data_IF_856136820552
#
_entry.id   IF_856136820552
#
_cell.length_a   1.000
_cell.length_b   1.000
_cell.length_c   1.000
_cell.angle_alpha   90.00
_cell.angle_beta   90.00
_cell.angle_gamma   90.00
#
_symmetry.space_group_name_H-M   'P 1'
#
loop_
_entity.id
_entity.type
_entity.pdbx_description
1 polymer ?
#
# COMPACT_ATOMS: atom_id res chain seq x y z
N UNK A 1 31.60 -6.75 -34.09
CA UNK A 1 31.70 -7.81 -32.79
C UNK A 1 30.33 -7.68 -31.98
N UNK A 2 28.90 -9.01 -31.80
CA UNK A 2 27.90 -8.57 -31.12
C UNK A 2 28.62 -8.41 -29.87
N UNK A 3 27.91 -7.45 -28.75
CA UNK A 3 28.11 -7.59 -27.40
C UNK A 3 27.64 -9.06 -26.53
N UNK A 4 28.85 -9.36 -25.66
CA UNK A 4 28.45 -10.67 -25.38
C UNK A 4 27.46 -10.50 -24.22
N UNK A 5 26.19 -11.16 -23.91
CA UNK A 5 25.31 -11.00 -23.05
C UNK A 5 25.75 -10.23 -21.54
N UNK A 6 26.75 -10.55 -20.92
CA UNK A 6 27.54 -10.13 -19.87
C UNK A 6 27.35 -8.59 -19.94
N UNK A 7 28.36 -8.39 -20.96
CA UNK A 7 28.62 -6.74 -21.06
C UNK A 7 27.53 -6.11 -21.14
N UNK A 8 26.13 -6.54 -22.06
CA UNK A 8 24.69 -5.93 -22.00
C UNK A 8 24.20 -5.83 -20.38
N UNK A 9 24.35 -6.61 -20.07
CA UNK A 9 23.60 -6.97 -18.89
C UNK A 9 24.13 -5.68 -17.48
N UNK A 10 26.01 -5.63 -17.76
CA UNK A 10 26.62 -4.95 -17.21
C UNK A 10 26.63 -2.94 -17.44
N UNK A 11 26.65 -3.23 -18.75
CA UNK A 11 26.02 -1.84 -19.43
C UNK A 11 24.71 -1.11 -18.57
N UNK A 12 23.93 -2.37 -18.34
CA UNK A 12 22.13 -1.77 -18.25
C UNK A 12 21.95 -2.00 -16.65
N UNK A 13 23.28 -2.44 -16.23
CA UNK A 13 22.57 -2.58 -14.49
C UNK A 13 21.78 -1.56 -13.64
N UNK A 14 21.62 -0.56 -14.30
CA UNK A 14 20.62 1.01 -13.73
C UNK A 14 20.12 0.66 -13.55
N UNK A 15 19.29 0.36 -15.16
CA UNK A 15 18.02 -0.13 -15.85
C UNK A 15 17.22 -0.76 -15.47
N UNK A 16 18.58 -1.97 -14.96
CA UNK A 16 17.65 -3.32 -14.64
C UNK A 16 17.08 -2.75 -13.27
N UNK A 17 18.13 -2.25 -12.45
CA UNK A 17 17.60 -2.28 -10.81
C UNK A 17 15.93 -1.04 -11.42
N UNK A 18 15.96 -0.49 -11.47
CA UNK A 18 14.41 0.42 -11.81
C UNK A 18 13.60 -0.02 -12.10
N UNK A 19 13.97 -1.14 -13.39
CA UNK A 19 12.54 -2.36 -13.49
C UNK A 19 12.33 -3.49 -12.35
N UNK A 20 13.50 -3.88 -11.74
CA UNK A 20 13.34 -4.66 -10.95
C UNK A 20 12.99 -3.95 -9.53
N UNK A 21 12.74 -2.54 -9.59
CA UNK A 21 12.00 -2.01 -8.51
C UNK A 21 10.82 -2.12 -8.91
N UNK A 22 10.71 -1.12 -10.13
CA UNK A 22 9.15 -1.18 -10.64
C UNK A 22 8.14 -2.45 -10.41
N UNK A 23 8.48 -3.96 -10.72
CA UNK A 23 7.70 -5.11 -10.15
C UNK A 23 8.30 -6.04 -11.19
N UNK A 24 8.69 -5.23 -12.13
CA UNK A 24 9.10 -6.47 -13.34
C UNK A 24 10.25 -8.16 -13.01
N UNK A 25 9.52 -9.38 -13.39
CA UNK A 25 10.06 -10.53 -13.01
C UNK A 25 10.94 -10.77 -13.71
N UNK A 26 12.20 -11.12 -13.30
CA UNK A 26 13.86 -11.60 -14.02
C UNK A 26 13.44 -12.41 -15.62
N UNK A 27 12.21 -12.72 -15.97
CA UNK A 27 12.24 -12.81 -17.40
C UNK A 27 11.48 -12.20 -18.65
N UNK A 28 11.03 -11.52 -17.95
CA UNK A 28 10.62 -9.97 -18.09
C UNK A 28 11.87 -8.99 -18.28
N UNK A 29 12.67 -8.67 -17.45
CA UNK A 29 14.24 -8.35 -17.82
C UNK A 29 14.89 -8.75 -18.79
N UNK A 30 15.16 -10.26 -18.96
CA UNK A 30 15.80 -10.76 -19.68
C UNK A 30 15.05 -10.59 -21.18
N UNK A 31 13.82 -10.51 -21.51
CA UNK A 31 13.34 -9.87 -22.74
C UNK A 31 13.18 -8.96 -23.04
N UNK A 32 13.58 -8.01 -22.31
CA UNK A 32 13.67 -6.17 -22.54
C UNK A 32 15.29 -6.00 -22.92
N UNK A 33 16.20 -7.34 -22.17
CA UNK A 33 17.31 -7.12 -22.89
C UNK A 33 17.91 -7.87 -23.77
N UNK A 34 16.91 -8.32 -24.87
CA UNK A 34 16.98 -9.47 -25.60
C UNK A 34 17.69 -10.47 -25.37
N UNK A 35 17.86 -10.65 -24.40
CA UNK A 35 18.77 -12.23 -23.74
C UNK A 35 17.42 -13.21 -23.02
N UNK A 36 18.01 -14.35 -23.89
CA UNK A 36 17.55 -15.50 -23.26
C UNK A 36 17.39 -15.86 -21.93
N UNK A 37 16.00 -16.12 -21.32
CA UNK A 37 15.93 -15.97 -19.63
C UNK A 37 17.20 -17.28 -19.26
N UNK A 38 16.91 -18.05 -19.78
CA UNK A 38 18.32 -19.50 -19.16
C UNK A 38 19.67 -18.95 -19.09
N UNK A 39 19.86 -18.22 -19.88
CA UNK A 39 20.99 -17.20 -20.12
C UNK A 39 21.07 -15.89 -19.15
N UNK A 40 20.03 -15.30 -18.69
CA UNK A 40 20.13 -14.38 -17.97
C UNK A 40 20.49 -15.50 -16.57
N UNK A 41 19.64 -16.04 -16.11
CA UNK A 41 19.94 -17.17 -15.28
C UNK A 41 21.38 -17.64 -15.10
N UNK A 42 22.04 -17.65 -15.27
CA UNK A 42 23.16 -18.46 -15.49
C UNK A 42 24.29 -17.63 -15.34
N UNK A 43 24.23 -15.96 -15.67
CA UNK A 43 25.22 -15.14 -16.19
C UNK A 43 24.91 -14.33 -14.22
N UNK A 44 23.18 -14.38 -13.73
CA UNK A 44 23.01 -13.93 -12.22
C UNK A 44 23.86 -15.21 -11.83
N UNK A 45 23.92 -15.91 -11.86
CA UNK A 45 24.66 -17.20 -10.81
C UNK A 45 26.16 -17.27 -10.62
N UNK A 46 26.73 -16.49 -11.69
CA UNK A 46 28.04 -16.23 -12.21
C UNK A 46 28.92 -14.65 -11.11
N UNK A 47 27.70 -13.93 -11.86
CA UNK A 47 28.18 -12.38 -11.65
C UNK A 47 27.85 -11.84 -10.13
N UNK A 48 28.47 -11.62 -9.02
CA UNK A 48 27.70 -11.03 -7.88
C UNK A 48 27.76 -9.80 -7.74
N UNK A 49 27.77 -8.92 -8.60
CA UNK A 49 27.46 -7.69 -8.57
C UNK A 49 25.74 -7.35 -8.97
N UNK A 50 25.23 -8.47 -9.94
CA UNK A 50 24.22 -8.63 -10.59
C UNK A 50 23.01 -9.20 -9.58
N UNK A 51 23.70 -10.43 -9.02
CA UNK A 51 22.99 -11.03 -7.48
C UNK A 51 23.12 -9.69 -6.34
N UNK A 52 23.90 -9.26 -6.33
CA UNK A 52 23.73 -8.76 -5.02
C UNK A 52 22.88 -7.42 -5.23
N UNK A 53 22.74 -6.71 -6.63
CA UNK A 53 21.87 -5.84 -7.20
C UNK A 53 20.34 -6.16 -6.84
N UNK A 54 20.05 -7.40 -7.60
CA UNK A 54 18.64 -8.14 -7.53
C UNK A 54 18.49 -8.11 -6.20
N UNK A 55 19.37 -8.66 -4.71
CA UNK A 55 19.12 -9.14 -3.73
C UNK A 55 18.50 -7.60 -3.30
N UNK A 56 19.43 -6.85 -3.08
CA UNK A 56 18.82 -5.05 -2.54
C UNK A 56 17.82 -4.80 -3.18
N UNK A 57 17.27 -4.88 -4.10
CA UNK A 57 15.94 -4.33 -4.62
C UNK A 57 15.08 -5.31 -4.01
N UNK A 58 15.28 -6.57 -4.08
CA UNK A 58 13.82 -7.18 -3.11
C UNK A 58 13.92 -6.96 -1.35
N UNK A 59 15.07 -6.55 -1.58
CA UNK A 59 14.95 -6.06 0.45
C UNK A 59 14.19 -4.46 0.47
N UNK A 60 14.68 -4.06 -0.24
CA UNK A 60 14.04 -2.31 -0.94
C UNK A 60 12.71 -2.87 -0.95
N UNK A 61 12.21 -3.26 -1.80
CA UNK A 61 10.39 -3.72 -2.28
C UNK A 61 9.86 -4.27 -0.74
N UNK A 62 10.67 -5.45 -0.35
CA UNK A 62 10.29 -5.80 1.10
C UNK A 62 9.78 -4.82 1.91
N UNK A 63 10.78 -3.65 2.13
CA UNK A 63 10.89 -2.48 3.70
C UNK A 63 9.84 -1.41 2.77
N UNK A 64 9.60 -0.96 1.53
CA UNK A 64 8.47 -0.05 1.46
C UNK A 64 7.56 -0.60 1.66
N UNK A 65 7.02 -2.20 1.12
CA UNK A 65 5.51 -2.57 1.02
C UNK A 65 5.56 -2.75 2.73
N UNK A 66 6.47 -2.84 3.74
CA UNK A 66 6.26 -3.13 4.88
C UNK A 66 5.71 -1.36 5.46
N UNK A 67 6.33 -0.08 5.09
CA UNK A 67 6.42 1.21 5.59
C UNK A 67 4.77 1.56 4.98
N UNK A 68 4.58 1.05 3.39
CA UNK A 68 2.98 1.18 3.08
C UNK A 68 2.00 0.64 3.90
N UNK A 69 1.90 -0.58 4.11
CA UNK A 69 1.15 -1.30 5.48
C UNK A 69 0.73 -0.82 6.84
N UNK A 70 2.08 -0.51 6.81
CA UNK A 70 2.33 0.78 8.32
C UNK A 70 1.67 1.79 8.32
N UNK A 71 1.60 2.56 7.44
CA UNK A 71 0.82 3.86 7.32
C UNK A 71 -0.68 3.60 6.72
N UNK A 72 -0.89 2.32 5.97
CA UNK A 72 -1.90 2.40 5.57
C UNK A 72 -3.13 1.57 7.09
N UNK A 73 -2.32 1.42 8.27
CA UNK A 73 -3.04 0.64 9.06
C UNK A 73 -3.15 2.30 9.79
N UNK A 74 -2.17 3.02 10.36
CA UNK A 74 -2.37 4.30 10.92
C UNK A 74 -3.53 4.91 10.39
N UNK A 75 -3.77 4.84 9.01
CA UNK A 75 -4.62 5.68 8.21
C UNK A 75 -6.06 5.14 8.69
N UNK A 76 -6.19 3.91 8.36
CA UNK A 76 -7.59 2.76 9.19
C UNK A 76 -7.61 2.79 10.66
N UNK A 77 -6.74 2.93 11.38
CA UNK A 77 -7.27 3.32 12.79
C UNK A 77 -7.64 4.75 12.99
N UNK A 78 -7.13 5.74 12.55
CA UNK A 78 -7.29 6.63 12.64
C UNK A 78 -9.00 7.17 11.85
N UNK A 79 -9.25 6.35 10.67
CA UNK A 79 -10.83 6.02 10.08
C UNK A 79 -11.87 5.36 10.82
N UNK A 80 -11.44 4.38 11.95
CA UNK A 80 -12.07 3.79 13.09
C UNK A 80 -12.09 5.16 14.05
N UNK A 81 -11.38 5.97 14.54
CA UNK A 81 -11.75 7.00 15.57
C UNK A 81 -12.62 7.96 15.29
N UNK A 82 -12.51 8.36 13.67
CA UNK A 82 -13.01 9.38 13.05
C UNK A 82 -12.02 10.60 13.22
N UNK A 83 -11.40 11.52 12.58
CA UNK A 83 -10.30 12.25 12.66
C UNK A 83 -11.37 13.91 11.91
N UNK A 84 -10.80 14.78 11.86
CA UNK A 84 -10.73 16.15 11.52
C UNK A 84 -9.40 16.60 10.78
N UNK A 85 -10.13 17.09 9.88
CA UNK A 85 -8.89 17.60 8.92
C UNK A 85 -9.39 19.26 8.38
N UNK A 86 -8.13 19.98 8.51
CA UNK A 86 -8.65 21.48 7.83
C UNK A 86 -8.50 21.18 6.08
N UNK A 87 -9.19 21.99 5.56
CA UNK A 87 -9.46 22.11 4.11
C UNK A 87 -9.10 23.71 3.88
N UNK A 88 -8.00 24.08 2.80
CA UNK A 88 -7.75 25.89 2.67
C UNK A 88 -8.63 25.80 1.50
N UNK A 89 -10.08 26.54 1.36
CA UNK A 89 -10.71 27.14 0.28
C UNK A 89 -10.54 28.45 0.17
N UNK A 90 -10.58 28.57 -1.45
CA UNK A 90 -10.10 29.99 -1.79
C UNK A 90 -11.71 30.64 -2.27
N UNK A 91 -12.19 31.39 -2.13
CA UNK A 91 -13.34 31.99 -1.55
C UNK A 91 -12.74 33.87 -2.44
N UNK A 92 -13.12 34.09 -3.68
CA UNK A 92 -13.39 34.96 -4.42
C UNK A 92 -14.58 36.41 -3.72
N UNK A 93 -13.39 37.19 -2.78
CA UNK A 93 -13.93 38.13 -2.06
C UNK A 93 -14.39 39.34 -2.88
N UNK A 94 -15.45 40.05 -3.08
CA UNK A 94 -15.46 41.75 -3.88
C UNK A 94 -15.55 42.70 -2.88
N UNK A 95 -14.28 43.35 -2.49
CA UNK A 95 -14.41 44.31 -1.97
C UNK A 95 -14.85 45.66 -2.70
N UNK A 96 -15.69 46.37 -2.29
CA UNK A 96 -16.23 47.55 -2.71
C UNK A 96 -15.98 48.99 -2.11
N UNK A 97 -15.38 49.80 -2.16
CA UNK A 97 -14.97 51.13 -1.70
C UNK A 97 -15.67 52.58 -2.58
N UNK A 98 -16.01 53.61 -1.70
CA UNK A 98 -15.32 55.25 -2.51
C UNK A 98 -13.96 55.49 -2.30
N UNK A 99 -13.69 56.42 -3.53
CA UNK A 99 -12.34 56.96 -3.15
C UNK A 99 -12.65 58.88 -1.90
N UNK A 100 -11.67 59.39 -2.03
CA UNK A 100 -11.93 60.55 -1.22
C UNK A 100 -12.79 61.49 -2.00
N UNK A 101 -12.77 60.56 -3.73
CA UNK A 101 -13.66 62.07 -4.53
C UNK A 101 -15.04 61.27 -5.24
N UNK A 102 -15.24 60.17 -4.29
CA UNK A 102 -16.43 59.62 -4.45
C UNK A 102 -16.66 58.67 -5.49
N UNK A 103 -15.49 58.47 -6.27
CA UNK A 103 -15.99 57.43 -7.26
C UNK A 103 -15.75 56.31 -6.50
N UNK A 104 -16.77 55.14 -6.85
CA UNK A 104 -16.63 53.77 -6.50
C UNK A 104 -15.58 52.88 -7.19
N UNK A 105 -15.25 51.98 -6.36
CA UNK A 105 -14.23 51.37 -6.63
C UNK A 105 -14.21 49.37 -6.75
N UNK A 106 -13.88 48.85 -6.99
CA UNK A 106 -14.19 47.47 -7.40
C UNK A 106 -13.17 46.41 -6.94
N UNK A 107 -12.30 45.86 -6.38
CA UNK A 107 -11.57 44.82 -6.15
C UNK A 107 -11.81 43.47 -5.67
N UNK A 108 -11.47 42.57 -6.62
CA UNK A 108 -11.38 40.94 -6.82
C UNK A 108 -10.37 40.24 -5.97
N UNK A 109 -10.38 39.64 -4.47
CA UNK A 109 -9.40 39.62 -4.33
C UNK A 109 -9.82 37.57 -3.63
N UNK A 110 -8.76 37.30 -3.59
CA UNK A 110 -8.63 35.62 -3.55
C UNK A 110 -8.53 35.99 -2.17
N UNK A 111 -9.33 35.44 -1.18
CA UNK A 111 -8.59 34.93 0.20
C UNK A 111 -9.28 33.58 0.44
N UNK A 112 -7.72 33.28 1.43
CA UNK A 112 -7.69 31.79 1.80
C UNK A 112 -8.24 32.01 2.87
N UNK A 113 -9.62 30.72 2.98
CA UNK A 113 -10.28 30.11 4.29
C UNK A 113 -10.11 28.84 4.74
N UNK A 114 -9.71 28.49 5.88
CA UNK A 114 -9.42 27.17 6.42
C UNK A 114 -10.59 26.89 6.71
N UNK A 115 -11.21 25.83 6.50
CA UNK A 115 -12.31 25.22 7.19
C UNK A 115 -12.23 23.69 7.70
N UNK A 116 -12.68 23.57 8.61
CA UNK A 116 -12.83 21.98 9.67
C UNK A 116 -13.81 21.46 8.56
N UNK A 117 -13.47 20.00 8.47
CA UNK A 117 -14.23 19.11 7.96
C UNK A 117 -13.67 17.46 8.72
N UNK A 118 -15.11 17.59 9.43
CA UNK A 118 -15.17 16.16 10.26
C UNK A 118 -15.40 15.09 9.19
N UNK A 119 -14.31 13.91 9.65
CA UNK A 119 -14.58 12.50 9.05
C UNK A 119 -15.41 11.77 9.85
N UNK A 120 -16.68 11.24 9.68
CA UNK A 120 -16.80 10.56 10.79
C UNK A 120 -16.02 8.96 11.32
N UNK A 121 -16.21 8.58 12.37
CA UNK A 121 -16.34 7.30 12.51
C UNK A 121 -16.85 5.86 12.57
N UNK A 122 -15.79 5.44 10.84
CA UNK A 122 -16.61 3.68 10.61
C UNK A 122 -16.79 2.85 11.39
N UNK A 123 -17.60 2.63 11.73
CA UNK A 123 -18.27 1.14 12.97
C UNK A 123 -17.95 0.25 12.07
N UNK A 124 -17.45 -0.07 11.01
CA UNK A 124 -16.99 -1.30 10.46
C UNK A 124 -16.12 -1.66 10.97
N UNK A 125 -14.91 -0.46 10.33
CA UNK A 125 -13.66 -0.39 11.01
C UNK A 125 -12.92 -0.85 12.32
N UNK A 126 -14.00 -0.06 13.29
CA UNK A 126 -13.55 -0.29 14.63
C UNK A 126 -14.28 -1.52 14.98
N UNK A 127 -15.38 -2.03 14.54
CA UNK A 127 -15.61 -3.77 15.34
C UNK A 127 -14.75 -4.16 14.50
N UNK A 128 -14.23 -4.26 13.47
CA UNK A 128 -13.03 -5.23 12.80
C UNK A 128 -12.06 -5.60 13.50
N UNK A 129 -11.11 -3.62 14.53
CA UNK A 129 -10.03 -3.31 15.22
C UNK A 129 -10.49 -4.38 16.36
N UNK A 130 -12.19 -3.83 16.75
CA UNK A 130 -12.21 -4.88 18.23
C UNK A 130 -12.27 -5.87 18.30
N UNK A 131 -12.88 -6.81 17.33
CA UNK A 131 -12.25 -8.29 17.19
C UNK A 131 -11.00 -9.19 16.92
N UNK A 132 -10.11 -8.12 16.37
CA UNK A 132 -8.69 -8.63 16.42
C UNK A 132 -7.91 -8.92 17.58
N UNK A 133 -8.27 -7.31 17.83
CA UNK A 133 -7.19 -6.87 19.50
C UNK A 133 -7.64 -6.95 20.47
N UNK A 134 -8.94 -7.41 20.70
CA UNK A 134 -9.62 -7.69 22.07
C UNK A 134 -10.51 -8.66 21.43
N UNK A 135 -10.35 -9.75 20.73
CA UNK A 135 -10.82 -11.23 20.83
C UNK A 135 -11.75 -11.66 22.21
N UNK A 136 -11.33 -11.54 22.90
CA UNK A 136 -11.72 -11.95 24.83
C UNK A 136 -13.22 -11.50 24.50
N UNK A 137 -13.24 -9.26 24.75
CA UNK A 137 -14.29 -9.20 25.25
C UNK A 137 -15.30 -8.93 23.78
N UNK A 138 -14.78 -8.55 22.55
CA UNK A 138 -15.11 -8.57 21.10
C UNK A 138 -15.29 -9.84 20.52
N UNK A 139 -16.49 -10.31 20.52
CA UNK A 139 -16.29 -11.57 18.91
C UNK A 139 -17.32 -11.16 18.75
N UNK A 140 -17.42 -11.69 17.31
CA UNK A 140 -18.80 -11.30 16.30
C UNK A 140 -19.64 -12.64 16.03
N UNK A 141 -19.32 -13.85 16.97
CA UNK A 141 -20.40 -15.11 17.21
C UNK A 141 -19.00 -15.36 18.71
N UNK A 142 -20.00 -15.14 19.63
CA UNK A 142 -19.24 -15.99 21.01
C UNK A 142 -19.08 -17.63 20.73
N UNK A 143 -20.46 -17.78 20.02
CA UNK A 143 -20.61 -19.62 20.74
C UNK A 143 -19.87 -20.65 19.19
N UNK A 144 -19.47 -19.88 18.58
CA UNK A 144 -18.47 -20.09 17.40
C UNK A 144 -17.74 -21.68 17.39
N UNK A 145 -16.58 -20.83 18.34
CA UNK A 145 -15.18 -21.83 18.97
C UNK A 145 -16.16 -23.38 19.35
N UNK A 146 -17.02 -22.77 20.45
CA UNK A 146 -17.52 -24.11 21.40
C UNK A 146 -18.51 -25.13 20.05
N UNK A 147 -19.12 -24.61 18.98
CA UNK A 147 -19.93 -25.24 17.85
C UNK A 147 -19.29 -25.79 17.63
N UNK A 148 -18.11 -25.36 16.65
CA UNK A 148 -16.98 -25.90 15.80
C UNK A 148 -16.74 -27.36 16.70
N UNK A 149 -15.87 -26.99 17.45
CA UNK A 149 -15.94 -28.04 18.40
C UNK A 149 -16.68 -28.80 18.41
N UNK A 150 -17.71 -29.18 19.17
CA UNK A 150 -18.86 -29.83 19.02
C UNK A 150 -18.71 -30.92 17.60
N UNK A 151 -18.81 -29.96 16.33
CA UNK A 151 -19.24 -30.42 14.91
C UNK A 151 -17.88 -31.24 14.69
N UNK A 152 -16.73 -30.81 15.30
CA UNK A 152 -15.78 -31.68 14.98
C UNK A 152 -15.90 -32.83 15.95
N UNK A 153 -16.20 -33.30 17.16
CA UNK A 153 -16.31 -34.32 18.02
C UNK A 153 -17.77 -35.39 17.18
N UNK A 154 -18.49 -34.68 16.53
CA UNK A 154 -19.51 -35.48 16.40
C UNK A 154 -18.50 -36.16 14.68
N UNK A 155 -18.58 -35.49 14.25
CA UNK A 155 -17.80 -36.13 12.45
C UNK A 155 -16.85 -36.96 13.02
N UNK A 156 -15.72 -36.84 14.07
CA UNK A 156 -14.89 -38.02 14.43
C UNK A 156 -15.39 -38.99 14.73
N UNK A 157 -16.50 -39.41 15.61
CA UNK A 157 -17.22 -40.27 16.18
C UNK A 157 -17.71 -40.92 14.62
N UNK A 158 -18.51 -39.95 14.06
CA UNK A 158 -19.10 -40.66 13.09
C UNK A 158 -18.07 -41.49 12.06
N UNK A 159 -16.51 -41.04 11.79
CA UNK A 159 -15.97 -41.78 11.12
C UNK A 159 -15.43 -43.03 11.82
N UNK A 160 -15.59 -42.81 13.22
CA UNK A 160 -14.72 -44.26 13.59
C UNK A 160 -16.11 -45.00 13.84
N UNK A 161 -17.29 -44.73 13.71
CA UNK A 161 -18.42 -45.82 13.47
C UNK A 161 -18.18 -45.91 12.19
N UNK A 162 -17.91 -45.59 11.43
CA UNK A 162 -17.85 -45.88 9.99
C UNK A 162 -16.90 -46.64 9.79
N UNK A 163 -15.40 -46.83 10.49
CA UNK A 163 -14.38 -47.75 10.16
C UNK A 163 -14.68 -48.87 10.82
N UNK A 164 -16.03 -49.55 11.54
CA UNK A 164 -16.20 -50.25 12.17
C UNK A 164 -17.14 -50.90 11.41
#
# INVERSE_FOLDING_TARGET
MSETAEQKIMKCLKTIEEWALQGLTEAEIAELLGIGYSTFRKIKKQNVALLALLKHCAMVKRNTLKTQVEQIERSLFERAKGYDYEITDYIKVKQTGYDDKGKKWEKEELQEVKKKMHVPADVQAAKFFLINAAKKKWQDNPHKVENDKKAMKLREKEAEGKMW
#
